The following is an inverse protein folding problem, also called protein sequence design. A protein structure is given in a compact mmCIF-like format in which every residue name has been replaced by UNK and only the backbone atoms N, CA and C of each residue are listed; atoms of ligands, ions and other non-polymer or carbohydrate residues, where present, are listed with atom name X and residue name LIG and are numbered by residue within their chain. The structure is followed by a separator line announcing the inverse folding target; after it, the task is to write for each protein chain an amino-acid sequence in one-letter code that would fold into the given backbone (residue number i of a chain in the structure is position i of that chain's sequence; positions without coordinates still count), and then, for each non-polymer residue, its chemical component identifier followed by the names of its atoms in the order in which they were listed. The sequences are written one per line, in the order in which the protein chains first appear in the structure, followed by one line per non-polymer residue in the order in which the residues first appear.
data_IF_140976533920
#
_entry.id   IF_140976533920
#
_cell.length_a   1.000
_cell.length_b   1.000
_cell.length_c   1.000
_cell.angle_alpha   90.00
_cell.angle_beta   90.00
_cell.angle_gamma   90.00
#
_symmetry.space_group_name_H-M   'P 1'
#
loop_
_entity.id
_entity.type
_entity.pdbx_description
1 polymer ?
#
# COMPACT_ATOMS: atom_id res chain seq x y z
N UNK A 1 -13.45 17.07 -27.15
CA UNK A 1 -14.61 16.54 -25.42
C UNK A 1 -13.14 16.64 -24.48
N UNK A 2 -13.41 17.35 -23.82
CA UNK A 2 -12.70 17.18 -22.74
C UNK A 2 -13.51 17.36 -21.10
N UNK A 3 -13.62 15.88 -20.54
CA UNK A 3 -14.03 15.81 -19.65
C UNK A 3 -13.10 16.10 -17.82
N UNK A 4 -13.20 17.34 -17.20
CA UNK A 4 -12.62 17.76 -16.24
C UNK A 4 -13.47 16.95 -15.10
N UNK A 5 -12.78 16.69 -14.44
CA UNK A 5 -13.54 16.00 -13.18
C UNK A 5 -13.53 14.35 -12.72
N UNK A 6 -13.02 13.78 -14.36
CA UNK A 6 -13.14 12.18 -13.98
C UNK A 6 -11.23 11.94 -13.69
N UNK A 7 -11.37 11.15 -12.81
CA UNK A 7 -10.16 10.21 -12.35
C UNK A 7 -10.26 9.44 -13.46
N UNK A 8 -8.83 9.22 -13.87
CA UNK A 8 -8.56 9.24 -14.98
C UNK A 8 -7.51 8.42 -15.25
N UNK A 9 -7.96 6.64 -15.09
CA UNK A 9 -7.00 5.69 -15.01
C UNK A 9 -6.15 5.12 -16.63
N UNK A 10 -6.19 6.38 -17.16
CA UNK A 10 -5.67 6.44 -18.56
C UNK A 10 -4.03 6.84 -18.33
N UNK A 11 -2.77 5.38 -18.49
CA UNK A 11 -1.79 5.84 -18.84
C UNK A 11 -1.43 5.80 -20.58
N UNK A 12 -0.87 7.12 -20.52
CA UNK A 12 0.03 7.57 -21.74
C UNK A 12 1.22 6.90 -22.05
N UNK A 13 1.65 6.38 -23.10
CA UNK A 13 2.90 6.25 -23.40
C UNK A 13 3.50 7.92 -23.67
N UNK A 14 4.43 7.93 -23.52
CA UNK A 14 5.12 9.03 -23.79
C UNK A 14 5.67 9.69 -24.97
N UNK A 15 5.99 10.93 -25.29
CA UNK A 15 6.39 11.12 -26.92
C UNK A 15 5.47 10.32 -27.59
N UNK A 16 4.20 9.58 -27.53
CA UNK A 16 2.92 9.33 -28.46
C UNK A 16 1.96 10.30 -28.32
N UNK A 17 1.16 10.32 -26.95
CA UNK A 17 0.60 11.10 -26.61
C UNK A 17 0.59 12.41 -26.71
N UNK A 18 -0.26 13.32 -27.46
CA UNK A 18 -0.50 14.63 -28.18
C UNK A 18 0.49 14.88 -28.70
N UNK A 19 1.80 14.42 -29.78
CA UNK A 19 3.17 14.35 -29.99
C UNK A 19 2.52 15.29 -31.89
N UNK A 20 3.16 16.01 -32.79
CA UNK A 20 2.31 16.23 -33.87
C UNK A 20 2.91 14.91 -34.81
N UNK A 21 2.42 14.76 -35.75
CA UNK A 21 2.88 13.64 -36.97
C UNK A 21 2.33 14.22 -38.28
N UNK A 22 3.38 13.80 -38.85
CA UNK A 22 3.59 14.23 -40.24
C UNK A 22 2.77 13.29 -41.13
N UNK A 23 1.58 14.43 -41.96
CA UNK A 23 0.85 13.82 -42.64
C UNK A 23 1.27 12.49 -43.30
N UNK A 24 2.48 13.68 -44.16
CA UNK A 24 3.43 12.74 -45.70
C UNK A 24 3.48 10.89 -45.14
N UNK A 25 3.88 10.76 -43.77
CA UNK A 25 3.96 9.92 -43.23
C UNK A 25 3.36 9.04 -42.47
N UNK A 26 2.26 9.42 -42.14
CA UNK A 26 1.37 8.83 -40.86
C UNK A 26 0.59 7.58 -41.69
N UNK A 27 0.79 6.60 -40.77
CA UNK A 27 0.17 5.35 -41.45
C UNK A 27 -1.26 5.21 -40.44
N UNK A 28 -2.82 5.28 -40.74
CA UNK A 28 -3.74 4.97 -39.97
C UNK A 28 -3.83 3.43 -39.44
N UNK A 29 -4.02 3.41 -38.32
CA UNK A 29 -4.04 2.28 -37.65
C UNK A 29 -5.45 1.89 -37.15
N UNK A 30 -5.95 1.14 -37.06
CA UNK A 30 -7.42 0.36 -36.68
C UNK A 30 -7.06 0.11 -35.28
N UNK A 31 -8.02 -0.04 -34.86
CA UNK A 31 -8.45 -1.10 -33.11
C UNK A 31 -9.54 -2.37 -33.79
N UNK A 32 -9.36 -3.62 -33.74
CA UNK A 32 -10.58 -4.84 -34.02
C UNK A 32 -10.89 -4.67 -32.36
N UNK A 33 -12.15 -5.12 -33.04
CA UNK A 33 -13.29 -5.20 -31.63
C UNK A 33 -12.44 -6.48 -30.89
N UNK A 34 -11.67 -7.28 -30.47
CA UNK A 34 -10.48 -8.01 -29.66
C UNK A 34 -9.77 -7.34 -29.46
N UNK A 35 -9.83 -6.10 -29.50
CA UNK A 35 -8.97 -4.85 -29.15
C UNK A 35 -6.88 -5.10 -29.45
N UNK A 36 -6.97 -5.72 -30.43
CA UNK A 36 -5.69 -5.66 -31.55
C UNK A 36 -5.38 -4.44 -31.96
N UNK A 37 -4.49 -3.40 -32.39
CA UNK A 37 -3.62 -2.57 -33.07
C UNK A 37 -3.61 -3.07 -34.22
N UNK A 38 -3.44 -2.94 -35.91
CA UNK A 38 -3.09 -3.16 -36.74
C UNK A 38 -3.36 -1.84 -38.25
N UNK A 39 -2.38 -2.63 -39.34
CA UNK A 39 -2.55 -1.25 -40.41
C UNK A 39 -4.03 -1.67 -41.32
N UNK A 40 -4.30 -2.78 -41.91
CA UNK A 40 -4.55 -3.47 -42.57
C UNK A 40 -5.83 -4.43 -42.10
N UNK A 41 -7.17 -4.15 -42.39
CA UNK A 41 -8.60 -4.83 -42.12
C UNK A 41 -8.80 -6.25 -43.21
N UNK A 42 -8.45 -6.84 -42.31
CA UNK A 42 -9.26 -8.44 -43.13
C UNK A 42 -9.94 -9.13 -42.38
N UNK A 43 -11.03 -9.33 -43.63
CA UNK A 43 -12.36 -10.10 -43.03
C UNK A 43 -11.82 -11.59 -43.40
N UNK A 44 -11.80 -12.14 -42.44
CA UNK A 44 -11.02 -13.43 -42.83
C UNK A 44 -12.01 -14.51 -42.83
N UNK A 45 -12.35 -15.56 -43.63
CA UNK A 45 -13.56 -16.69 -43.45
C UNK A 45 -13.06 -18.16 -42.38
N UNK A 46 -13.43 -17.60 -41.72
CA UNK A 46 -13.20 -18.88 -40.75
C UNK A 46 -12.17 -19.59 -40.75
N UNK A 47 -10.86 -19.04 -39.33
CA UNK A 47 -9.82 -19.56 -39.13
C UNK A 47 -8.77 -19.54 -39.62
N UNK A 48 -8.06 -18.15 -39.94
CA UNK A 48 -6.66 -18.36 -40.13
C UNK A 48 -5.89 -18.37 -38.72
N UNK A 49 -4.99 -18.60 -37.86
CA UNK A 49 -4.61 -18.98 -36.72
C UNK A 49 -3.34 -17.63 -36.60
N UNK A 50 -3.48 -16.86 -35.48
CA UNK A 50 -2.78 -15.81 -35.13
C UNK A 50 -1.59 -16.60 -34.64
N UNK A 51 0.01 -16.09 -35.50
CA UNK A 51 0.95 -16.17 -35.07
C UNK A 51 0.97 -16.32 -33.41
N UNK A 52 1.67 -17.24 -33.01
CA UNK A 52 1.78 -16.91 -31.12
C UNK A 52 2.63 -15.77 -31.16
N UNK A 53 2.30 -14.61 -31.51
CA UNK A 53 3.24 -13.63 -31.16
C UNK A 53 2.44 -13.55 -29.50
N UNK A 54 3.74 -13.43 -28.72
CA UNK A 54 4.16 -13.74 -27.29
C UNK A 54 3.16 -12.09 -26.73
N UNK A 55 2.19 -12.75 -26.57
CA UNK A 55 1.01 -12.35 -25.93
C UNK A 55 1.77 -11.62 -24.77
N UNK A 56 1.74 -10.70 -24.41
CA UNK A 56 1.62 -10.42 -22.84
C UNK A 56 0.22 -11.19 -22.08
N UNK A 57 0.51 -11.89 -21.83
CA UNK A 57 -0.97 -13.06 -20.53
C UNK A 57 -1.03 -11.78 -19.76
N UNK A 58 -2.01 -10.75 -19.78
CA UNK A 58 -2.45 -10.22 -18.91
C UNK A 58 -2.40 -11.05 -17.65
N UNK A 59 -1.55 -10.67 -16.79
CA UNK A 59 -1.29 -11.48 -15.46
C UNK A 59 -2.28 -12.68 -15.05
N UNK A 60 -2.28 -13.72 -15.49
CA UNK A 60 -3.36 -14.44 -15.08
C UNK A 60 -3.81 -13.81 -13.62
N UNK A 61 -5.67 -14.07 -13.81
CA UNK A 61 -5.92 -13.68 -12.53
C UNK A 61 -5.25 -14.32 -10.80
N UNK A 62 -5.12 -15.40 -11.43
CA UNK A 62 -4.10 -16.64 -10.02
C UNK A 62 -2.98 -15.59 -9.70
N UNK A 63 -2.08 -14.69 -10.31
CA UNK A 63 -0.90 -14.22 -10.07
C UNK A 63 -1.22 -13.20 -9.67
N UNK A 64 -2.20 -12.36 -9.65
CA UNK A 64 -2.56 -11.17 -9.05
C UNK A 64 -2.90 -12.00 -7.59
N UNK A 65 -4.17 -12.83 -7.65
CA UNK A 65 -4.67 -13.68 -6.06
C UNK A 65 -2.98 -13.73 -5.20
N UNK A 66 -2.41 -14.58 -5.90
CA UNK A 66 -1.27 -14.97 -5.13
C UNK A 66 -0.50 -13.38 -4.67
N UNK A 67 -0.16 -12.61 -5.29
CA UNK A 67 0.22 -11.07 -4.81
C UNK A 67 -1.47 -10.88 -3.67
N UNK A 68 -1.82 -10.66 -3.97
CA UNK A 68 -2.87 -10.18 -2.78
C UNK A 68 -2.66 -11.35 -1.56
N UNK A 69 -2.54 -12.34 -1.62
CA UNK A 69 -2.52 -13.53 -0.79
C UNK A 69 -1.03 -13.39 0.04
N UNK A 70 -0.12 -13.16 -0.34
CA UNK A 70 1.21 -12.89 0.05
C UNK A 70 1.16 -11.48 0.82
N UNK A 71 0.13 -10.26 0.31
CA UNK A 71 0.42 -9.49 0.99
C UNK A 71 -0.56 -9.09 2.40
N UNK A 72 -1.85 -10.02 2.54
CA UNK A 72 -2.19 -10.43 3.50
C UNK A 72 -1.44 -11.32 4.64
N UNK A 73 -0.77 -12.51 4.24
CA UNK A 73 -0.33 -13.33 4.76
C UNK A 73 0.92 -12.38 5.64
N UNK A 74 1.65 -11.17 5.11
CA UNK A 74 2.77 -10.26 5.62
C UNK A 74 2.24 -9.22 6.67
N UNK A 75 1.02 -8.67 6.47
CA UNK A 75 -0.08 -8.04 7.24
C UNK A 75 -0.03 -8.73 8.24
N UNK A 76 -0.68 -9.82 8.45
CA UNK A 76 -0.81 -10.64 9.51
C UNK A 76 0.21 -10.93 9.93
N UNK A 77 1.62 -11.45 9.79
CA UNK A 77 2.24 -11.49 10.63
C UNK A 77 3.16 -9.80 11.37
N UNK A 78 2.80 -8.71 10.40
CA UNK A 78 3.04 -7.79 11.69
C UNK A 78 2.33 -7.56 12.14
N UNK A 79 1.08 -7.97 12.19
CA UNK A 79 -0.39 -7.25 13.22
C UNK A 79 0.33 -8.25 14.40
N UNK A 80 0.91 -9.61 14.50
CA UNK A 80 1.28 -10.29 15.26
C UNK A 80 2.33 -9.90 16.44
N UNK A 81 3.06 -9.92 15.06
CA UNK A 81 4.21 -9.19 15.97
C UNK A 81 4.34 -7.81 16.79
N UNK A 82 3.24 -6.96 16.51
CA UNK A 82 3.14 -5.45 16.77
C UNK A 82 2.04 -5.68 18.29
N UNK A 83 1.31 -6.78 18.32
CA UNK A 83 0.48 -7.29 19.34
C UNK A 83 1.53 -7.94 20.71
N UNK A 84 2.32 -9.00 20.12
CA UNK A 84 3.50 -9.63 21.28
C UNK A 84 3.85 -8.17 21.73
N UNK A 85 4.65 -6.85 20.97
CA UNK A 85 5.51 -6.10 21.31
C UNK A 85 4.30 -4.73 22.51
N UNK A 86 3.23 -4.76 22.02
CA UNK A 86 2.23 -4.20 22.85
C UNK A 86 2.20 -5.11 24.24
N UNK A 87 2.57 -6.52 24.39
CA UNK A 87 1.34 -6.72 25.72
C UNK A 87 2.57 -6.91 26.21
N UNK A 88 4.30 -7.04 25.74
CA UNK A 88 5.24 -6.62 26.52
C UNK A 88 5.37 -5.38 27.13
N UNK A 89 5.39 -4.67 26.37
CA UNK A 89 5.60 -2.90 27.12
C UNK A 89 4.17 -2.73 28.10
N UNK A 90 3.19 -3.30 27.96
CA UNK A 90 1.91 -3.51 28.82
C UNK A 90 2.70 -3.65 30.40
N UNK A 91 3.05 -4.97 30.15
CA UNK A 91 3.49 -5.62 30.88
C UNK A 91 4.93 -5.09 31.99
N UNK A 92 5.76 -4.35 31.20
CA UNK A 92 6.55 -3.76 31.88
C UNK A 92 6.01 -1.99 32.62
N UNK A 93 5.24 -2.00 31.67
CA UNK A 93 4.55 -0.48 32.29
C UNK A 93 3.89 -0.55 33.70
N UNK A 94 3.18 -1.76 33.32
CA UNK A 94 3.08 -2.65 35.58
C UNK A 94 3.23 -2.66 36.10
N UNK A 95 4.48 -3.08 36.08
CA UNK A 95 5.85 -3.93 36.57
C UNK A 95 6.46 -1.96 37.34
N UNK A 96 6.88 -1.41 36.34
CA UNK A 96 7.14 -0.31 36.61
C UNK A 96 6.70 0.90 37.67
N UNK A 97 5.10 0.61 37.09
CA UNK A 97 4.08 1.28 38.14
C UNK A 97 3.65 0.81 39.47
N UNK A 98 4.35 -0.55 39.97
CA UNK A 98 4.32 -1.19 40.87
C UNK A 98 5.78 -0.90 41.72
N UNK A 99 6.74 -0.47 41.36
CA UNK A 99 7.90 -0.31 41.82
C UNK A 99 7.59 1.25 41.80
N UNK A 100 7.24 2.06 41.31
CA UNK A 100 7.43 3.75 42.06
C UNK A 100 5.99 3.53 42.62
N UNK A 101 4.84 2.92 43.06
CA UNK A 101 4.13 3.06 44.38
C UNK A 101 5.03 2.73 45.58
N UNK A 102 5.86 1.41 45.63
CA UNK A 102 6.51 0.74 46.48
C UNK A 102 7.90 1.62 46.79
N UNK A 103 8.62 2.42 45.77
CA UNK A 103 9.53 3.25 45.67
C UNK A 103 8.69 4.70 46.64
N UNK A 104 7.48 5.26 46.70
CA UNK A 104 6.69 6.39 46.95
C UNK A 104 6.46 5.84 48.25
N UNK A 105 5.98 4.65 49.06
CA UNK A 105 6.07 4.40 50.10
C UNK A 105 6.90 4.03 51.21
N UNK A 106 8.14 4.12 50.55
CA UNK A 106 9.12 3.85 51.20
C UNK A 106 9.94 5.40 51.51
N UNK A 107 9.79 6.14 50.66
CA UNK A 107 9.63 7.63 51.05
C UNK A 107 9.23 8.13 51.90
N UNK A 108 7.81 8.20 52.35
CA UNK A 108 6.68 8.65 53.27
C UNK A 108 7.07 7.79 54.70
N UNK A 109 7.18 6.80 54.77
CA UNK A 109 7.72 5.85 55.65
C UNK A 109 9.65 6.83 56.40
N UNK A 110 9.69 7.07 55.23
CA UNK A 110 11.41 8.10 55.58
C UNK A 110 11.18 9.23 55.88
N UNK A 111 9.77 9.81 55.91
CA UNK A 111 10.11 11.11 56.11
C UNK A 111 10.06 11.94 57.77
N UNK A 112 10.95 12.54 57.88
CA UNK A 112 11.49 12.85 58.89
C UNK A 112 9.66 13.75 59.91
N UNK A 113 9.46 13.92 60.75
CA UNK A 113 8.75 14.18 61.87
C UNK A 113 9.05 16.15 61.46
N UNK A 114 8.13 16.75 61.17
CA UNK A 114 8.31 18.39 61.19
C UNK A 114 8.70 18.76 62.58
N UNK A 115 10.52 19.28 62.51
CA UNK A 115 10.49 20.39 63.91
C UNK A 115 10.37 21.09 64.22
N UNK A 116 8.99 21.70 64.83
CA UNK A 116 7.95 22.53 65.46
C UNK A 116 9.14 23.67 65.89
N UNK A 117 9.76 24.12 65.40
CA UNK A 117 10.76 25.11 66.29
C UNK A 117 9.18 26.26 66.95
N UNK A 118 9.07 26.13 68.39
CA UNK A 118 8.46 27.03 68.87
C UNK A 118 9.13 28.22 69.60
N UNK A 119 8.76 29.19 68.46
CA UNK A 119 9.63 30.92 69.02
C UNK A 119 8.57 31.10 70.36
N UNK A 120 9.13 31.43 71.04
CA UNK A 120 8.36 31.96 72.83
C UNK A 120 8.50 33.83 72.46
N UNK A 121 7.58 34.85 72.48
CA UNK A 121 7.57 36.26 71.94
C UNK A 121 8.50 36.79 73.44
#
# INVERSE_FOLDING_TARGET
HSVFGQESDRCFIDNIHGAPVSAATAITVMVDSDGRLGTVAMEGPSGSSSPKGIRPQAIPDAAKQAMLNRNVQNLQATIAQQQQQIDILTTQVKENAAQIQKANAKLEMNKPPAKVVVNKP
#
